data_IF_660572926485
#
_entry.id   IF_660572926485
#
_cell.length_a   1.000
_cell.length_b   1.000
_cell.length_c   1.000
_cell.angle_alpha   90.00
_cell.angle_beta   90.00
_cell.angle_gamma   90.00
#
_symmetry.space_group_name_H-M   'P 1'
#
loop_
_entity.id
_entity.type
_entity.pdbx_description
1 polymer ?
#
# COMPACT_ATOMS: atom_id res chain seq x y z
N UNK A 1 -47.33 -59.53 59.76
CA UNK A 1 -45.86 -59.34 59.32
C UNK A 1 -45.62 -59.02 57.50
N UNK A 2 -45.69 -57.49 57.41
CA UNK A 2 -45.15 -57.19 56.12
C UNK A 2 -43.83 -56.82 56.00
N UNK A 3 -43.36 -57.42 55.07
CA UNK A 3 -41.81 -56.92 54.40
C UNK A 3 -41.81 -55.64 53.13
N UNK A 4 -41.42 -54.39 53.82
CA UNK A 4 -41.35 -53.67 53.21
C UNK A 4 -39.96 -53.96 51.78
N UNK A 5 -40.09 -53.89 50.60
CA UNK A 5 -38.59 -54.06 49.72
C UNK A 5 -38.05 -52.51 49.51
N UNK A 6 -36.97 -52.36 49.72
CA UNK A 6 -36.04 -51.36 49.46
C UNK A 6 -35.34 -51.12 48.00
N UNK A 7 -36.52 -50.76 46.98
CA UNK A 7 -35.52 -50.90 45.50
C UNK A 7 -34.33 -49.65 46.11
N UNK A 8 -33.67 -50.25 45.31
CA UNK A 8 -32.07 -49.29 45.21
C UNK A 8 -32.20 -48.55 43.64
N UNK A 9 -32.34 -47.37 43.66
CA UNK A 9 -32.26 -46.57 42.17
C UNK A 9 -30.65 -46.36 42.03
N UNK A 10 -29.83 -47.52 40.94
CA UNK A 10 -28.36 -46.99 40.66
C UNK A 10 -29.08 -45.59 39.62
N UNK A 11 -28.13 -44.41 39.91
CA UNK A 11 -28.27 -43.41 39.41
C UNK A 11 -26.80 -43.48 38.33
N UNK A 12 -26.85 -43.88 37.36
CA UNK A 12 -25.84 -43.81 36.53
C UNK A 12 -25.70 -41.96 35.52
N UNK A 13 -24.09 -41.45 36.47
CA UNK A 13 -23.93 -40.70 35.72
C UNK A 13 -22.84 -40.62 34.65
N UNK A 14 -23.53 -40.25 33.73
CA UNK A 14 -22.95 -40.11 32.32
C UNK A 14 -21.82 -38.84 32.36
N UNK A 15 -20.56 -38.90 32.45
CA UNK A 15 -20.09 -37.27 32.29
C UNK A 15 -19.80 -37.47 30.88
N UNK A 16 -20.74 -36.51 30.13
CA UNK A 16 -20.24 -35.96 29.26
C UNK A 16 -19.13 -35.55 29.00
N UNK A 17 -18.17 -36.38 28.49
CA UNK A 17 -16.48 -35.15 28.15
C UNK A 17 -16.90 -34.62 26.97
N UNK A 18 -17.28 -33.21 27.28
CA UNK A 18 -16.84 -32.46 26.18
C UNK A 18 -15.37 -32.35 25.11
N UNK A 19 -15.84 -33.26 24.64
CA UNK A 19 -14.64 -33.14 23.31
C UNK A 19 -15.07 -32.43 22.73
N UNK A 20 -13.76 -30.77 23.06
CA UNK A 20 -13.37 -29.78 22.44
C UNK A 20 -12.67 -30.12 21.20
N UNK A 21 -13.62 -30.35 20.30
CA UNK A 21 -12.83 -30.27 18.80
C UNK A 21 -11.47 -29.23 18.89
N UNK A 22 -9.69 -29.81 18.66
CA UNK A 22 -9.08 -29.51 18.68
C UNK A 22 -9.15 -28.59 17.58
N UNK A 23 -8.80 -27.14 17.80
CA UNK A 23 -8.81 -25.97 16.66
C UNK A 23 -8.32 -26.46 15.30
N UNK A 24 -8.08 -27.04 14.12
CA UNK A 24 -7.57 -27.31 13.62
C UNK A 24 -6.52 -25.71 13.48
N UNK A 25 -5.00 -25.88 12.97
CA UNK A 25 -4.42 -25.06 12.98
C UNK A 25 -4.80 -24.03 11.77
N UNK A 26 -4.80 -22.84 11.43
CA UNK A 26 -4.98 -21.96 10.44
C UNK A 26 -3.87 -22.36 9.61
N UNK A 27 -4.79 -22.60 8.06
CA UNK A 27 -3.57 -22.72 7.35
C UNK A 27 -2.39 -21.47 7.32
N UNK A 28 -1.52 -21.38 6.71
CA UNK A 28 -0.50 -20.82 6.12
C UNK A 28 -1.08 -19.58 5.11
N UNK A 29 -0.80 -18.40 5.52
CA UNK A 29 -1.34 -17.64 4.48
C UNK A 29 -0.02 -17.07 3.67
N UNK A 30 -0.53 -16.65 2.38
CA UNK A 30 0.35 -15.90 1.13
C UNK A 30 1.26 -15.15 2.29
N UNK A 31 2.80 -14.85 1.80
CA UNK A 31 3.46 -14.12 1.94
C UNK A 31 2.80 -12.36 0.76
N UNK A 32 1.81 -11.66 1.45
CA UNK A 32 1.46 -10.34 0.70
C UNK A 32 2.83 -9.68 0.61
N UNK A 33 3.08 -9.06 -0.56
CA UNK A 33 3.92 -7.58 -0.49
C UNK A 33 2.82 -6.26 -1.04
N UNK A 34 2.99 -5.07 -0.49
CA UNK A 34 1.91 -4.16 -1.25
C UNK A 34 3.02 -3.01 -1.75
N UNK A 35 3.21 -2.61 -3.03
CA UNK A 35 4.11 -1.85 -3.14
C UNK A 35 3.58 -0.75 -3.47
N UNK A 36 3.79 0.81 -3.27
CA UNK A 36 3.14 1.53 -3.82
C UNK A 36 3.76 3.12 -3.81
N UNK A 37 3.45 3.91 -4.86
CA UNK A 37 4.15 4.97 -5.33
C UNK A 37 2.85 6.34 -5.00
N UNK A 38 3.57 7.39 -4.49
CA UNK A 38 3.32 9.08 -3.63
C UNK A 38 3.62 9.96 -4.94
N UNK A 39 2.60 10.53 -5.02
CA UNK A 39 2.30 11.83 -6.07
C UNK A 39 2.30 11.41 -7.35
N UNK A 40 3.14 10.54 -8.04
CA UNK A 40 3.09 10.33 -9.27
C UNK A 40 3.15 11.14 -10.44
N UNK A 41 3.59 12.20 -10.46
CA UNK A 41 3.57 13.39 -11.04
C UNK A 41 4.56 13.24 -12.51
N UNK A 42 5.37 12.34 -12.22
CA UNK A 42 6.52 12.13 -13.99
C UNK A 42 5.98 11.01 -14.92
N UNK A 43 5.71 11.88 -15.81
CA UNK A 43 5.54 10.08 -17.23
C UNK A 43 6.33 9.21 -17.62
N UNK A 44 7.24 9.95 -17.55
CA UNK A 44 8.64 8.67 -17.82
C UNK A 44 8.95 7.32 -16.26
N UNK A 45 8.59 8.22 -15.05
CA UNK A 45 8.33 6.50 -14.68
C UNK A 45 7.10 6.03 -14.54
N UNK A 46 5.65 6.49 -15.27
CA UNK A 46 4.51 5.89 -15.34
C UNK A 46 4.91 4.48 -16.56
N UNK A 47 5.99 5.15 -17.92
CA UNK A 47 6.07 4.22 -18.71
C UNK A 47 7.39 2.99 -18.55
N UNK A 48 8.01 3.31 -17.62
CA UNK A 48 9.04 2.28 -17.11
C UNK A 48 8.48 1.53 -16.09
N UNK A 49 7.30 1.60 -15.00
CA UNK A 49 6.79 0.90 -14.10
C UNK A 49 5.41 0.10 -15.06
N UNK A 50 4.86 0.57 -15.85
CA UNK A 50 4.61 -0.25 -17.66
C UNK A 50 5.15 -1.28 -17.87
N UNK A 51 6.43 -1.11 -18.58
CA UNK A 51 6.85 -1.66 -18.94
C UNK A 51 7.53 -3.10 -18.04
N UNK A 52 8.36 -2.60 -16.95
CA UNK A 52 9.09 -3.35 -15.81
C UNK A 52 7.54 -4.27 -15.32
N UNK A 53 6.20 -4.35 -15.16
CA UNK A 53 5.30 -4.63 -14.55
C UNK A 53 4.97 -6.13 -15.94
N UNK A 54 4.94 -5.57 -17.28
CA UNK A 54 4.58 -6.53 -18.31
C UNK A 54 5.42 -7.26 -18.24
N UNK A 55 6.60 -7.00 -18.15
CA UNK A 55 7.77 -8.14 -18.46
C UNK A 55 7.81 -9.14 -17.12
N UNK A 56 7.56 -8.48 -16.49
CA UNK A 56 7.87 -9.99 -14.65
C UNK A 56 6.22 -10.57 -15.35
N UNK A 57 4.85 -10.01 -15.40
CA UNK A 57 3.81 -10.95 -15.85
C UNK A 57 4.03 -11.87 -17.16
N UNK A 58 4.56 -11.73 -17.81
CA UNK A 58 5.18 -12.65 -19.04
C UNK A 58 5.97 -13.96 -18.20
N UNK A 59 6.87 -13.37 -17.19
CA UNK A 59 7.50 -14.32 -16.40
C UNK A 59 7.09 -15.08 -15.06
N UNK A 60 5.11 -15.53 -15.24
CA UNK A 60 4.44 -15.17 -14.36
C UNK A 60 4.72 -15.14 -12.59
N UNK A 61 5.88 -14.20 -12.77
CA UNK A 61 5.67 -12.73 -11.42
C UNK A 61 5.08 -11.52 -11.30
N UNK A 62 3.70 -12.22 -11.05
CA UNK A 62 2.71 -11.17 -11.39
C UNK A 62 2.97 -10.08 -10.24
N UNK A 63 2.73 -8.95 -10.35
CA UNK A 63 2.86 -7.70 -9.41
C UNK A 63 1.67 -6.24 -9.87
N UNK A 64 1.37 -6.54 -8.80
CA UNK A 64 0.09 -4.96 -9.23
C UNK A 64 0.72 -4.15 -8.40
N UNK A 65 0.90 -2.68 -8.71
CA UNK A 65 1.04 -1.93 -7.27
C UNK A 65 -0.30 -1.09 -7.08
N UNK A 66 -0.12 0.09 -6.10
CA UNK A 66 -1.04 0.99 -5.66
C UNK A 66 -0.22 2.39 -5.95
N UNK A 67 -0.84 2.97 -6.74
CA UNK A 67 -0.34 4.50 -7.11
C UNK A 67 -1.18 5.31 -6.04
N UNK A 68 -0.84 6.38 -5.11
CA UNK A 68 -1.58 6.92 -4.33
C UNK A 68 -1.00 8.64 -5.36
N UNK A 69 -2.20 9.02 -6.28
CA UNK A 69 -1.95 9.99 -7.38
C UNK A 69 -2.61 11.04 -6.76
N UNK A 70 -1.51 11.99 -6.51
CA UNK A 70 -2.02 13.94 -6.35
C UNK A 70 -2.96 14.58 -7.47
N UNK A 71 -4.00 14.71 -7.00
CA UNK A 71 -5.18 15.27 -8.26
C UNK A 71 -4.24 16.67 -8.95
N UNK A 72 -3.21 17.17 -8.38
CA UNK A 72 -2.77 18.52 -9.25
C UNK A 72 -1.87 17.80 -10.69
N UNK A 73 -2.03 16.79 -11.08
CA UNK A 73 -1.30 15.87 -12.50
C UNK A 73 -2.27 15.73 -13.26
N UNK A 74 -3.93 16.47 -12.70
CA UNK A 74 -5.18 16.51 -13.34
C UNK A 74 -5.48 17.26 -14.14
N UNK A 75 -4.91 18.37 -13.34
CA UNK A 75 -5.10 19.91 -14.08
C UNK A 75 -4.23 20.48 -14.68
N UNK A 76 -4.08 20.67 -15.98
CA UNK A 76 -3.12 21.38 -16.62
C UNK A 76 -2.62 22.60 -15.77
N UNK A 77 -1.59 23.30 -15.93
CA UNK A 77 -1.17 24.21 -15.24
C UNK A 77 -2.28 26.03 -15.62
N UNK A 78 -2.52 26.09 -16.32
CA UNK A 78 -3.11 26.98 -17.25
C UNK A 78 -4.70 26.92 -16.41
N UNK A 79 -5.19 25.81 -16.12
CA UNK A 79 -6.35 25.09 -14.92
C UNK A 79 -6.52 25.55 -14.00
N UNK A 80 -5.04 25.42 -13.47
CA UNK A 80 -4.53 25.67 -11.78
C UNK A 80 -6.08 26.28 -11.00
N UNK A 81 -6.25 27.53 -11.22
CA UNK A 81 -7.32 28.01 -10.67
C UNK A 81 -9.03 27.17 -10.77
N UNK A 82 -9.08 26.12 -10.97
CA UNK A 82 -10.26 25.17 -10.38
C UNK A 82 -10.32 24.48 -9.38
N UNK A 83 -8.53 24.74 -8.58
CA UNK A 83 -8.68 23.86 -7.49
C UNK A 83 -8.47 25.54 -6.13
N UNK A 84 -8.98 25.21 -5.24
CA UNK A 84 -8.47 25.42 -3.91
C UNK A 84 -8.71 25.21 -2.72
N UNK A 85 -7.04 24.83 -2.43
CA UNK A 85 -7.00 23.92 -0.97
C UNK A 85 -7.77 24.09 -0.17
N UNK A 86 -7.84 23.89 1.34
CA UNK A 86 -8.45 24.23 2.54
C UNK A 86 -7.52 25.23 2.55
N UNK A 87 -8.07 26.33 3.40
CA UNK A 87 -7.04 27.34 3.84
C UNK A 87 -6.41 27.86 2.92
N UNK A 88 -6.04 27.73 1.30
CA UNK A 88 -4.79 27.89 0.59
C UNK A 88 -5.56 28.95 -0.37
N UNK A 89 -4.87 29.84 -0.99
CA UNK A 89 -5.32 30.61 -2.22
C UNK A 89 -5.52 29.85 -3.31
N UNK A 90 -6.60 29.93 -4.25
CA UNK A 90 -6.90 29.10 -5.03
C UNK A 90 -5.59 29.34 -6.12
N UNK A 91 -5.43 28.04 -6.93
CA UNK A 91 -4.42 27.87 -7.70
C UNK A 91 -3.06 27.45 -7.11
N UNK A 92 -3.01 27.35 -6.02
CA UNK A 92 -1.84 27.25 -4.98
C UNK A 92 -1.96 25.50 -4.85
N UNK A 93 -0.70 24.76 -4.79
CA UNK A 93 0.04 23.71 -4.29
C UNK A 93 1.30 23.33 -4.05
N UNK A 94 1.46 22.61 -3.11
CA UNK A 94 2.80 22.12 -3.04
C UNK A 94 3.37 21.13 -4.07
N UNK A 95 3.12 20.74 -5.03
CA UNK A 95 3.88 19.96 -5.97
C UNK A 95 2.92 20.70 -7.60
N UNK A 96 3.65 20.39 -8.37
CA UNK A 96 3.17 20.95 -9.85
C UNK A 96 2.05 20.75 -10.28
N UNK A 97 1.55 21.22 -10.94
CA UNK A 97 0.63 20.94 -12.15
C UNK A 97 0.59 20.38 -13.04
N UNK A 98 0.55 19.58 -14.07
CA UNK A 98 0.19 19.01 -15.27
C UNK A 98 0.78 20.31 -16.09
N UNK A 99 1.70 19.91 -16.81
CA UNK A 99 2.84 21.22 -17.68
C UNK A 99 1.77 22.16 -18.95
N UNK A 100 1.06 21.11 -19.37
CA UNK A 100 -0.01 21.23 -20.47
C UNK A 100 -0.93 20.39 -20.84
N UNK A 101 -2.43 20.45 -21.24
CA UNK A 101 -3.62 19.62 -21.48
C UNK A 101 -2.84 18.13 -22.35
N UNK A 102 -1.96 18.30 -23.26
CA UNK A 102 -1.34 17.20 -23.60
C UNK A 102 -0.34 16.37 -22.38
N UNK A 103 0.14 16.74 -21.52
CA UNK A 103 0.80 16.26 -20.49
C UNK A 103 -0.54 15.47 -19.28
N UNK A 104 -1.19 16.52 -19.60
CA UNK A 104 -2.31 15.77 -18.81
C UNK A 104 -3.47 14.43 -19.35
N UNK A 105 -3.39 15.07 -20.67
CA UNK A 105 -3.93 13.61 -21.40
C UNK A 105 -3.04 12.40 -21.59
N UNK A 106 -1.74 12.70 -21.43
CA UNK A 106 -0.89 11.05 -21.67
C UNK A 106 -0.79 10.44 -20.36
N UNK A 107 -0.53 11.39 -18.92
CA UNK A 107 -1.11 10.62 -17.61
C UNK A 107 -2.25 10.20 -17.62
N UNK A 108 -3.09 10.83 -18.29
CA UNK A 108 -4.85 9.74 -17.75
C UNK A 108 -4.75 8.38 -19.03
N UNK A 109 -3.99 8.85 -20.24
CA UNK A 109 -3.63 7.10 -20.99
C UNK A 109 -2.95 6.07 -20.00
N UNK A 110 -1.72 6.96 -19.78
CA UNK A 110 -1.07 6.03 -18.66
C UNK A 110 -1.61 4.98 -17.52
N UNK A 111 -2.13 6.14 -16.91
CA UNK A 111 -3.69 5.52 -15.85
C UNK A 111 -4.28 4.58 -16.11
N UNK A 112 -5.08 4.94 -17.61
CA UNK A 112 -5.73 3.87 -17.44
C UNK A 112 -5.27 2.24 -18.07
N UNK A 113 -4.10 2.78 -18.66
CA UNK A 113 -3.40 1.65 -19.34
C UNK A 113 -3.11 0.69 -17.80
N UNK A 114 -2.47 1.28 -17.30
CA UNK A 114 -2.69 0.82 -15.80
C UNK A 114 -3.25 0.10 -14.84
N UNK A 115 -4.45 0.80 -14.97
CA UNK A 115 -5.55 0.49 -14.38
C UNK A 115 -6.19 -0.95 -15.01
N UNK A 116 -6.24 -1.22 -16.28
CA UNK A 116 -7.12 -2.02 -17.41
C UNK A 116 -5.70 -3.35 -17.03
N UNK A 117 -4.39 -3.29 -16.79
CA UNK A 117 -3.62 -4.28 -16.28
C UNK A 117 -3.33 -4.64 -14.42
N UNK A 118 -4.36 -4.09 -13.87
CA UNK A 118 -4.71 -4.63 -12.67
C UNK A 118 -4.21 -3.80 -11.39
N UNK A 119 -3.25 -2.56 -12.02
CA UNK A 119 -2.75 -2.07 -10.96
C UNK A 119 -4.15 -1.04 -10.05
N UNK A 120 -4.07 -0.39 -9.47
CA UNK A 120 -4.92 -0.01 -8.27
C UNK A 120 -4.31 2.16 -8.10
N UNK A 121 -5.51 2.69 -8.58
CA UNK A 121 -5.72 3.84 -8.58
C UNK A 121 -6.07 4.30 -7.16
N UNK A 122 -4.92 4.89 -5.99
CA UNK A 122 -5.80 5.37 -5.08
C UNK A 122 -5.30 6.77 -4.62
N UNK A 123 -6.10 7.62 -3.73
CA UNK A 123 -5.63 9.62 -3.94
C UNK A 123 -4.38 9.87 -2.91
N UNK A 124 -3.88 10.28 -3.14
CA UNK A 124 -3.00 11.51 -2.62
C UNK A 124 -3.27 12.90 -2.23
N UNK A 125 -4.59 13.04 -1.79
CA UNK A 125 -5.32 14.60 -1.99
C UNK A 125 -4.91 14.91 -2.99
N UNK A 126 -4.81 16.56 -3.07
CA UNK A 126 -4.97 17.36 -4.65
C UNK A 126 -3.45 18.19 -4.59
N UNK A 127 -3.43 19.29 -3.46
CA UNK A 127 -2.57 19.77 -3.60
C UNK A 127 -1.41 20.03 -2.78
N UNK A 128 -0.83 18.39 -2.15
CA UNK A 128 0.18 17.78 -1.14
C UNK A 128 0.33 18.60 -0.40
N UNK A 129 -0.62 19.10 0.53
CA UNK A 129 -0.47 20.06 2.02
C UNK A 129 -0.62 19.23 3.25
N UNK A 130 0.04 19.74 4.06
CA UNK A 130 0.60 19.09 5.43
C UNK A 130 -1.10 19.33 5.94
N UNK A 131 -2.51 18.23 5.91
CA UNK A 131 -3.60 18.10 6.46
C UNK A 131 -3.46 17.84 8.22
N UNK A 132 -2.20 18.24 9.08
CA UNK A 132 -2.53 18.29 10.31
C UNK A 132 -3.36 18.78 11.20
N UNK A 133 -3.76 20.36 10.70
CA UNK A 133 -4.43 20.82 10.95
C UNK A 133 -6.11 21.28 10.41
N UNK A 134 -6.36 20.29 9.56
CA UNK A 134 -7.67 20.42 8.97
C UNK A 134 -8.60 19.92 9.50
N UNK A 135 -10.24 20.25 9.46
CA UNK A 135 -11.12 19.56 10.32
C UNK A 135 -11.65 18.46 9.01
N UNK A 136 -12.76 17.95 9.99
CA UNK A 136 -13.62 17.06 9.05
C UNK A 136 -14.19 17.56 7.64
N UNK A 137 -14.47 18.87 7.72
CA UNK A 137 -15.23 19.36 7.04
C UNK A 137 -13.89 19.84 5.57
N UNK A 138 -12.72 19.95 5.98
CA UNK A 138 -11.87 20.67 4.97
C UNK A 138 -11.46 19.16 4.36
N UNK A 139 -11.33 17.68 5.27
CA UNK A 139 -11.22 16.59 4.41
C UNK A 139 -11.82 16.47 3.74
N UNK A 140 -13.51 16.46 3.69
CA UNK A 140 -15.03 16.05 3.12
C UNK A 140 -14.84 16.97 1.70
N UNK A 141 -14.44 18.27 1.68
CA UNK A 141 -13.96 19.23 0.14
C UNK A 141 -12.65 18.41 0.05
N UNK A 142 -11.93 18.02 0.12
CA UNK A 142 -10.52 18.48 -0.31
C UNK A 142 -10.86 16.60 -1.28
N UNK A 143 -11.69 15.43 -0.30
CA UNK A 143 -12.13 14.29 -1.55
C UNK A 143 -12.87 14.72 -2.16
N UNK A 144 -14.15 15.24 -2.08
CA UNK A 144 -14.75 15.89 -2.93
C UNK A 144 -14.70 16.31 -4.23
N UNK A 145 -13.46 17.62 -4.01
CA UNK A 145 -12.61 17.79 -5.28
C UNK A 145 -12.14 16.90 -5.72
N UNK A 146 -11.42 16.23 -5.31
CA UNK A 146 -10.35 15.14 -5.81
C UNK A 146 -10.90 13.89 -6.80
N UNK A 147 -12.75 13.65 -6.53
CA UNK A 147 -13.30 12.99 -7.22
C UNK A 147 -14.08 13.64 -8.46
N UNK A 148 -13.93 14.77 -8.35
CA UNK A 148 -14.56 15.94 -9.08
C UNK A 148 -13.58 16.07 -9.90
N UNK A 149 -12.22 16.31 -9.61
CA UNK A 149 -11.01 15.72 -10.53
C UNK A 149 -11.09 15.07 -11.79
N UNK A 150 -11.12 13.86 -11.01
CA UNK A 150 -11.49 12.26 -11.84
C UNK A 150 -12.58 12.60 -12.81
N UNK A 151 -13.76 12.55 -12.46
CA UNK A 151 -14.67 12.75 -13.14
C UNK A 151 -14.88 13.44 -14.87
N UNK A 152 -14.41 14.75 -14.43
CA UNK A 152 -14.04 16.02 -15.14
C UNK A 152 -12.54 16.23 -15.67
N UNK A 153 -11.65 15.28 -15.87
CA UNK A 153 -10.58 15.73 -16.32
C UNK A 153 -10.50 16.23 -17.62
N UNK A 154 -11.31 15.81 -18.51
CA UNK A 154 -11.71 15.91 -20.26
C UNK A 154 -11.87 17.44 -19.95
N UNK A 155 -13.66 17.69 -19.33
CA UNK A 155 -13.92 18.96 -19.32
C UNK A 155 -12.76 19.85 -19.40
N UNK A 156 -12.17 19.81 -17.79
CA UNK A 156 -11.76 20.60 -17.16
C UNK A 156 -10.42 21.29 -17.82
N UNK A 157 -10.01 20.64 -19.09
CA UNK A 157 -8.78 20.71 -19.30
C UNK A 157 -8.96 20.55 -21.13
N UNK A 158 -9.87 20.93 -21.36
CA UNK A 158 -10.63 21.04 -22.25
C UNK A 158 -10.14 19.97 -23.87
N UNK A 159 -9.59 18.71 -23.33
CA UNK A 159 -9.39 17.44 -24.12
C UNK A 159 -10.40 17.04 -25.08
N UNK A 160 -9.98 15.81 -26.41
CA UNK A 160 -11.47 15.58 -26.40
C UNK A 160 -11.88 14.07 -25.95
N UNK A 161 -13.52 14.40 -26.75
CA UNK A 161 -14.90 13.35 -26.01
C UNK A 161 -13.87 12.20 -25.90
N UNK A 162 -14.10 10.89 -24.97
CA UNK A 162 -13.19 10.03 -24.69
C UNK A 162 -11.92 10.15 -24.23
N UNK A 163 -11.30 11.40 -23.83
CA UNK A 163 -10.04 11.52 -23.27
C UNK A 163 -10.11 11.35 -21.43
N UNK A 164 -11.12 11.06 -21.56
CA UNK A 164 -11.34 11.01 -19.60
C UNK A 164 -11.11 9.45 -19.02
N UNK A 165 -10.43 9.37 -17.61
CA UNK A 165 -10.59 7.94 -17.07
C UNK A 165 -11.49 7.38 -17.22
N UNK A 166 -10.59 5.91 -17.36
CA UNK A 166 -11.67 4.78 -17.38
C UNK A 166 -12.42 4.44 -16.22
N UNK A 167 -11.88 4.60 -15.15
CA UNK A 167 -12.43 4.81 -13.59
C UNK A 167 -13.42 6.34 -13.11
N UNK A 168 -14.31 6.43 -12.50
CA UNK A 168 -14.40 7.52 -11.63
C UNK A 168 -14.09 7.52 -10.24
N UNK A 169 -14.40 8.75 -9.84
CA UNK A 169 -14.18 9.56 -8.35
C UNK A 169 -14.75 8.46 -7.15
N UNK A 170 -15.60 7.92 -8.10
CA UNK A 170 -16.18 7.07 -6.92
C UNK A 170 -15.52 5.49 -6.79
N UNK A 171 -14.93 5.53 -7.72
CA UNK A 171 -14.25 3.60 -7.73
C UNK A 171 -12.75 3.97 -6.64
N UNK A 172 -12.28 5.44 -6.24
CA UNK A 172 -11.08 5.53 -5.29
C UNK A 172 -11.38 4.91 -4.18
N UNK A 173 -11.11 3.63 -3.52
CA UNK A 173 -11.24 3.08 -2.33
C UNK A 173 -9.87 3.39 -1.59
N UNK A 174 -8.85 4.03 -1.95
CA UNK A 174 -7.43 3.96 -0.84
C UNK A 174 -7.47 5.82 -0.91
N UNK A 175 -6.25 5.47 0.41
CA UNK A 175 -6.17 6.83 0.53
C UNK A 175 -4.57 6.72 1.52
N UNK A 176 -3.86 7.80 0.97
CA UNK A 176 -2.51 7.80 1.90
C UNK A 176 -2.56 9.73 1.78
N UNK A 177 -2.41 10.15 3.34
CA UNK A 177 -2.33 11.66 3.76
C UNK A 177 -0.99 11.81 2.93
N UNK A 178 -0.21 13.23 2.21
CA UNK A 178 0.62 14.17 2.16
C UNK A 178 1.49 14.36 3.45
N UNK A 179 2.90 13.99 3.01
CA UNK A 179 3.81 14.06 4.72
C UNK A 179 3.51 12.70 5.79
N UNK A 180 2.66 12.16 5.17
CA UNK A 180 1.77 11.45 6.20
C UNK A 180 0.87 12.01 7.24
N UNK A 181 0.89 13.05 7.28
CA UNK A 181 0.25 13.94 8.08
C UNK A 181 -1.28 14.01 8.10
N UNK A 182 -1.69 13.33 9.45
CA UNK A 182 -3.49 13.02 9.77
C UNK A 182 -3.70 13.95 11.11
N UNK A 183 -5.06 14.34 11.29
CA UNK A 183 -6.01 15.35 11.86
C UNK A 183 -6.98 14.36 12.52
N UNK A 184 -7.64 14.85 13.61
CA UNK A 184 -8.78 14.25 14.34
C UNK A 184 -9.94 13.98 12.97
N UNK A 185 -10.11 14.62 11.86
CA UNK A 185 -10.97 14.63 11.05
C UNK A 185 -10.89 14.28 9.94
N UNK A 186 -9.98 13.31 9.90
CA UNK A 186 -9.18 12.64 8.78
C UNK A 186 -10.37 10.93 8.40
N UNK A 187 -10.47 10.57 9.51
CA UNK A 187 -11.25 9.21 9.59
C UNK A 187 -12.15 9.69 9.37
N UNK A 188 -13.06 10.18 10.10
CA UNK A 188 -14.59 10.47 10.04
C UNK A 188 -14.54 10.64 8.69
N UNK A 189 -14.08 11.84 7.98
CA UNK A 189 -14.37 12.42 6.42
C UNK A 189 -13.96 10.92 5.55
N UNK A 190 -13.20 10.26 5.75
CA UNK A 190 -12.69 8.90 4.44
C UNK A 190 -13.88 8.47 4.65
N UNK A 191 -14.44 7.55 5.86
CA UNK A 191 -15.47 6.94 6.52
C UNK A 191 -16.78 7.67 5.68
N UNK A 192 -16.88 8.74 5.90
CA UNK A 192 -18.38 9.39 5.33
C UNK A 192 -18.36 9.51 3.47
N UNK A 193 -16.78 9.63 3.03
CA UNK A 193 -16.47 9.56 1.71
C UNK A 193 -16.35 8.22 0.82
N UNK A 194 -16.70 6.93 1.91
CA UNK A 194 -16.46 5.60 1.29
C UNK A 194 -15.14 4.98 0.73
N UNK A 195 -13.97 5.67 1.63
CA UNK A 195 -12.90 4.88 1.36
C UNK A 195 -13.00 3.88 2.27
N UNK A 196 -12.29 2.67 1.64
CA UNK A 196 -11.68 1.39 2.45
C UNK A 196 -10.78 1.30 3.26
N UNK A 197 -9.76 1.93 3.01
CA UNK A 197 -8.77 1.91 3.43
C UNK A 197 -7.49 3.13 3.65
N UNK A 198 -6.85 3.30 4.44
CA UNK A 198 -6.11 4.33 5.07
C UNK A 198 -4.68 4.11 5.11
N UNK A 199 -3.44 4.40 4.44
CA UNK A 199 -2.25 4.34 4.67
C UNK A 199 -1.14 5.43 5.31
N UNK A 200 -2.05 6.19 5.76
CA UNK A 200 -1.24 7.05 6.62
C UNK A 200 -0.28 7.22 8.10
N UNK A 201 -0.45 5.86 8.41
CA UNK A 201 0.32 5.53 10.17
C UNK A 201 1.13 4.74 9.53
N UNK A 202 2.16 4.52 10.65
CA UNK A 202 3.00 3.64 10.67
C UNK A 202 3.14 2.55 12.13
N UNK A 203 3.58 1.32 11.38
CA UNK A 203 3.51 0.09 12.32
C UNK A 203 4.65 -0.20 12.24
N UNK A 204 4.68 -1.78 13.80
CA UNK A 204 5.62 -2.69 13.64
C UNK A 204 5.53 -3.66 11.99
N UNK A 205 6.73 -4.14 11.32
CA UNK A 205 6.58 -4.84 10.49
C UNK A 205 6.10 -6.45 10.59
N UNK A 206 6.21 -6.65 11.81
CA UNK A 206 5.23 -7.79 12.14
C UNK A 206 4.32 -7.74 12.46
N UNK A 207 3.05 -6.54 12.63
CA UNK A 207 1.58 -6.59 12.98
C UNK A 207 0.70 -7.01 11.28
N UNK A 208 0.00 -7.74 11.34
CA UNK A 208 -0.93 -7.81 10.73
C UNK A 208 -2.37 -7.01 10.87
N UNK A 209 -2.52 -6.30 9.53
CA UNK A 209 -3.52 -4.74 9.29
C UNK A 209 -4.91 -4.87 10.43
N UNK A 210 -5.10 -4.16 10.72
CA UNK A 210 -6.29 -3.76 11.73
C UNK A 210 -7.28 -2.98 11.27
N UNK A 211 -9.04 -3.43 10.71
CA UNK A 211 -9.55 -2.73 11.05
C UNK A 211 -9.89 -1.20 12.11
N UNK A 212 -10.20 -0.21 11.78
CA UNK A 212 -9.94 0.73 13.26
C UNK A 212 -11.56 2.26 12.42
N UNK A 213 -12.79 1.51 12.83
CA UNK A 213 -13.59 2.85 12.69
C UNK A 213 -14.34 1.99 11.66
N UNK A 214 -14.30 0.86 10.88
CA UNK A 214 -14.55 0.44 9.61
C UNK A 214 -13.69 0.53 8.41
N UNK A 215 -12.15 1.05 8.66
CA UNK A 215 -11.46 1.12 7.69
C UNK A 215 -10.04 0.44 8.02
N UNK A 216 -9.59 -0.08 7.16
CA UNK A 216 -8.48 -1.12 7.18
C UNK A 216 -7.02 -0.15 7.11
N UNK A 217 -6.24 -0.57 7.88
CA UNK A 217 -5.16 0.30 8.34
C UNK A 217 -4.07 -0.68 7.76
N UNK A 218 -3.12 0.17 7.00
CA UNK A 218 -2.38 -0.44 5.88
C UNK A 218 -0.86 0.43 6.24
N UNK A 219 -0.65 0.24 7.25
CA UNK A 219 -0.18 1.36 8.06
C UNK A 219 1.93 1.09 7.12
N UNK A 220 2.83 1.84 6.97
CA UNK A 220 4.22 1.82 6.38
C UNK A 220 5.02 1.11 7.58
N UNK A 221 5.76 0.04 7.63
CA UNK A 221 6.59 -0.17 8.36
C UNK A 221 7.81 0.29 8.97
N UNK A 222 8.11 0.09 10.34
CA UNK A 222 9.41 1.17 10.72
C UNK A 222 10.29 -0.32 11.22
N UNK A 223 11.26 0.09 10.02
CA UNK A 223 12.19 -0.87 9.87
C UNK A 223 13.54 -0.50 10.31
N UNK A 224 14.60 -1.40 10.16
CA UNK A 224 16.16 -1.02 10.60
C UNK A 224 16.89 -1.74 9.37
N UNK A 225 17.45 -0.32 8.86
CA UNK A 225 18.68 -0.51 7.80
C UNK A 225 19.65 -1.50 8.14
N UNK A 226 19.73 -2.07 7.23
CA UNK A 226 20.74 -3.53 7.20
C UNK A 226 22.00 -3.24 8.15
N UNK A 227 22.63 -2.59 7.55
CA UNK A 227 23.57 -1.87 7.82
C UNK A 227 23.87 -1.15 9.12
N UNK A 228 23.67 -0.08 8.79
CA UNK A 228 24.05 1.58 9.76
C UNK A 228 22.72 0.97 10.93
N UNK A 229 21.86 0.02 11.02
CA UNK A 229 21.25 -0.03 11.95
C UNK A 229 20.29 0.80 12.72
N UNK A 230 19.97 2.09 12.19
CA UNK A 230 19.21 3.24 11.89
C UNK A 230 17.91 2.36 12.23
N UNK A 231 16.74 3.10 12.44
CA UNK A 231 15.43 3.07 12.56
C UNK A 231 15.02 3.80 11.40
N UNK A 232 14.50 3.42 10.15
CA UNK A 232 13.40 4.51 9.12
C UNK A 232 12.03 3.89 8.73
N UNK A 233 11.29 4.15 7.99
CA UNK A 233 10.28 3.91 7.70
C UNK A 233 10.18 3.32 6.67
N UNK A 234 9.56 2.30 5.72
CA UNK A 234 9.86 1.46 4.40
C UNK A 234 9.13 2.28 3.14
N UNK A 235 9.92 3.07 3.16
CA UNK A 235 9.69 4.40 2.32
C UNK A 235 10.97 4.88 1.83
N UNK A 236 10.85 5.33 0.59
CA UNK A 236 12.11 5.76 -0.07
C UNK A 236 13.08 7.51 0.67
N UNK A 237 11.68 8.06 0.81
CA UNK A 237 12.05 9.39 1.40
C UNK A 237 12.84 8.85 2.49
N UNK A 238 12.12 8.27 3.33
CA UNK A 238 13.17 8.08 4.72
C UNK A 238 14.15 7.00 5.00
N UNK A 239 14.62 6.74 3.29
CA UNK A 239 15.98 5.87 3.64
C UNK A 239 16.41 7.17 2.96
N UNK A 240 16.27 8.18 2.40
CA UNK A 240 17.16 9.13 2.35
C UNK A 240 17.37 10.05 3.40
N UNK A 241 16.46 10.14 4.01
CA UNK A 241 16.79 10.93 5.40
C UNK A 241 17.70 10.18 6.57
N UNK A 242 17.30 8.59 6.74
CA UNK A 242 18.55 7.63 7.44
C UNK A 242 19.60 7.72 6.94
N UNK A 243 19.59 7.75 6.02
CA UNK A 243 21.10 7.61 5.08
C UNK A 243 21.86 8.72 4.67
N UNK A 244 21.59 9.59 4.57
CA UNK A 244 22.11 11.51 4.22
C UNK A 244 21.77 12.64 4.73
N UNK A 245 20.71 12.04 6.03
CA UNK A 245 20.14 13.47 6.61
C UNK A 245 19.07 14.24 5.34
N UNK A 246 19.02 13.61 4.50
CA UNK A 246 17.61 14.50 3.26
C UNK A 246 18.60 14.76 2.24
N UNK A 247 19.87 14.85 2.24
CA UNK A 247 20.65 15.27 0.82
C UNK A 247 21.06 14.02 -0.12
N UNK A 248 20.69 14.68 -1.29
CA UNK A 248 20.71 14.14 -2.17
C UNK A 248 21.98 13.77 -3.04
N UNK A 249 22.84 12.79 -2.95
CA UNK A 249 23.97 12.76 -2.65
C UNK A 249 24.37 11.49 -4.36
N UNK A 250 24.60 11.85 -5.56
CA UNK A 250 24.96 10.73 -6.13
C UNK A 250 25.90 9.92 -6.36
N UNK A 251 27.07 10.14 -5.49
CA UNK A 251 28.63 9.33 -5.53
C UNK A 251 27.80 8.54 -4.26
N UNK A 252 26.81 8.42 -3.32
CA UNK A 252 26.56 7.64 -2.44
C UNK A 252 25.55 6.70 -3.15
N UNK A 253 25.11 6.18 -4.34
CA UNK A 253 24.30 5.83 -4.94
C UNK A 253 24.35 4.38 -5.02
N UNK A 254 25.33 3.40 -5.29
CA UNK A 254 26.13 1.85 -4.73
C UNK A 254 25.74 1.62 -3.34
N UNK A 255 26.02 2.33 -2.84
CA UNK A 255 26.36 2.60 -1.04
C UNK A 255 24.73 1.95 -0.67
N UNK A 256 24.09 3.04 -0.74
CA UNK A 256 22.73 2.93 -0.17
C UNK A 256 21.62 2.56 -0.98
N UNK A 257 22.01 2.52 -2.00
CA UNK A 257 21.19 1.20 -3.27
C UNK A 257 20.89 -0.34 -2.75
N UNK A 258 22.59 -0.80 -2.13
CA UNK A 258 22.78 -1.34 -1.85
C UNK A 258 21.92 -2.12 -0.31
N UNK A 259 22.28 -1.45 0.68
CA UNK A 259 21.59 -1.16 2.04
C UNK A 259 19.87 -0.98 2.07
N UNK A 260 19.18 -0.46 0.67
CA UNK A 260 18.13 -0.25 0.64
C UNK A 260 17.58 -1.61 0.36
N UNK A 261 18.19 -2.63 -0.80
CA UNK A 261 18.26 -3.79 -1.31
C UNK A 261 18.08 -4.58 0.14
N UNK A 262 19.29 -5.05 0.87
CA UNK A 262 19.79 -5.49 1.81
C UNK A 262 18.04 -5.32 3.08
N UNK A 263 18.01 -4.15 3.27
CA UNK A 263 16.74 -4.01 4.23
C UNK A 263 15.90 -4.65 3.76
N UNK A 264 15.32 -4.59 2.99
CA UNK A 264 13.93 -4.97 2.29
C UNK A 264 14.44 -6.47 2.25
N UNK A 265 15.17 -7.13 1.62
CA UNK A 265 15.48 -8.47 1.83
C UNK A 265 15.26 -9.38 2.98
N UNK A 266 16.09 -8.09 4.22
CA UNK A 266 15.73 -9.14 5.63
C UNK A 266 14.53 -8.43 5.90
N UNK A 267 13.75 -7.35 5.82
CA UNK A 267 11.93 -7.42 6.05
C UNK A 267 11.78 -8.50 5.72
N UNK A 268 11.73 -8.82 4.00
CA UNK A 268 10.58 -9.66 3.61
C UNK A 268 11.09 -11.32 4.58
N UNK A 269 12.33 -11.38 4.52
CA UNK A 269 12.88 -12.99 4.98
C UNK A 269 11.80 -13.14 6.54
N UNK A 270 12.12 -11.94 7.09
CA UNK A 270 11.83 -11.82 8.76
C UNK A 270 9.86 -12.35 8.75
N UNK A 271 9.33 -11.72 7.82
CA UNK A 271 7.98 -11.83 8.05
C UNK A 271 7.66 -13.49 7.18
N UNK A 272 8.50 -13.87 6.59
CA UNK A 272 8.24 -14.90 5.49
C UNK A 272 8.30 -16.32 6.13
N UNK A 273 9.46 -16.44 6.92
CA UNK A 273 9.64 -16.91 8.02
C UNK A 273 8.82 -16.96 8.99
N UNK A 274 8.60 -15.85 9.58
CA UNK A 274 7.83 -15.25 10.53
C UNK A 274 6.41 -15.24 10.76
N UNK A 275 5.72 -14.63 11.25
CA UNK A 275 4.13 -14.74 10.70
C UNK A 275 3.46 -14.28 9.90
N UNK A 276 3.81 -14.45 8.53
CA UNK A 276 3.88 -13.64 7.11
C UNK A 276 3.13 -12.23 7.03
N UNK A 277 3.01 -11.44 8.05
CA UNK A 277 2.59 -10.12 7.86
C UNK A 277 2.76 -9.56 6.56
N UNK A 278 1.67 -8.73 6.19
CA UNK A 278 2.12 -8.18 5.19
C UNK A 278 3.12 -7.48 4.90
N UNK A 279 3.86 -7.24 4.00
CA UNK A 279 4.63 -6.19 3.59
C UNK A 279 4.19 -5.11 3.20
N UNK A 280 4.31 -3.68 3.67
CA UNK A 280 3.71 -2.18 3.33
C UNK A 280 4.78 -1.50 3.35
N UNK A 281 5.39 -1.60 1.51
CA UNK A 281 6.72 -0.68 0.64
C UNK A 281 5.82 0.37 0.16
N UNK A 282 6.31 1.85 -0.16
CA UNK A 282 6.09 3.16 -0.15
C UNK A 282 7.26 3.81 -0.63
N UNK A 283 7.27 4.29 -2.01
CA UNK A 283 7.50 5.22 -2.97
C UNK A 283 7.36 6.41 -3.42
N UNK A 284 8.61 7.01 -4.38
CA UNK A 284 8.13 8.22 -5.47
C UNK A 284 8.20 7.91 -6.64
N UNK A 285 7.97 8.87 -7.19
CA UNK A 285 8.67 9.25 -8.97
C UNK A 285 9.60 9.96 -8.50
N UNK A 286 10.90 9.38 -8.14
CA UNK A 286 12.00 10.35 -7.44
C UNK A 286 13.44 9.87 -8.21
N UNK A 287 14.19 10.56 -8.32
CA UNK A 287 15.73 9.90 -8.69
C UNK A 287 16.47 9.95 -7.73
N UNK A 288 16.14 9.68 -6.06
CA UNK A 288 17.09 9.52 -4.89
C UNK A 288 18.83 8.83 -5.15
N UNK A 289 19.38 10.00 -5.06
CA UNK A 289 20.65 9.52 -5.11
C UNK A 289 21.09 8.77 -6.42
N UNK A 290 20.57 9.29 -7.79
CA UNK A 290 20.63 8.93 -8.79
C UNK A 290 20.02 7.71 -9.26
N UNK A 291 18.87 7.62 -8.94
CA UNK A 291 17.89 6.30 -8.84
C UNK A 291 18.31 5.25 -7.70
N UNK A 292 18.91 5.11 -6.92
CA UNK A 292 19.12 4.26 -6.48
C UNK A 292 18.47 3.28 -5.72
N UNK A 293 17.14 4.00 -5.35
CA UNK A 293 16.21 3.64 -4.33
C UNK A 293 15.65 3.03 -5.28
N UNK A 294 15.38 3.70 -6.77
CA UNK A 294 14.13 2.99 -7.29
C UNK A 294 14.99 1.51 -7.96
N UNK A 295 16.09 1.70 -8.51
CA UNK A 295 16.88 0.48 -8.73
C UNK A 295 16.89 -0.46 -7.29
N UNK A 296 17.20 -0.69 -6.42
CA UNK A 296 17.21 -1.57 -5.16
C UNK A 296 15.24 -1.75 -4.98
N UNK A 297 14.48 -1.02 -4.95
CA UNK A 297 12.89 -1.58 -5.19
C UNK A 297 12.80 -3.00 -6.44
N UNK A 298 13.30 -2.20 -7.85
CA UNK A 298 13.03 -3.17 -9.06
C UNK A 298 13.88 -4.15 -8.51
N UNK A 299 15.23 -4.38 -8.46
CA UNK A 299 15.82 -5.56 -8.15
C UNK A 299 15.19 -6.37 -7.17
N UNK A 300 14.48 -5.93 -5.49
CA UNK A 300 13.54 -6.47 -4.49
C UNK A 300 12.51 -7.47 -4.91
N UNK A 301 11.85 -6.41 -6.16
CA UNK A 301 10.64 -6.96 -6.73
C UNK A 301 10.66 -8.19 -7.57
N UNK A 302 11.89 -8.21 -8.32
CA UNK A 302 12.40 -9.15 -9.58
C UNK A 302 13.18 -10.67 -8.48
N UNK A 303 13.46 -10.47 -7.47
CA UNK A 303 13.83 -11.93 -6.16
C UNK A 303 12.34 -11.91 -5.64
N UNK A 304 11.73 -11.38 -5.55
CA UNK A 304 10.69 -11.47 -4.40
C UNK A 304 9.20 -11.98 -5.43
N UNK A 305 8.99 -11.37 -5.60
CA UNK A 305 7.34 -11.39 -6.18
C UNK A 305 6.78 -12.57 -7.30
N UNK A 306 7.74 -13.93 -7.87
CA UNK A 306 7.92 -14.75 -8.23
C UNK A 306 7.86 -16.19 -7.30
N UNK A 307 8.48 -15.70 -6.04
CA UNK A 307 8.68 -16.90 -5.42
C UNK A 307 7.36 -17.54 -4.93
N UNK A 308 7.55 -18.99 -4.35
CA UNK A 308 6.12 -19.45 -3.74
C UNK A 308 5.83 -19.17 -2.35
N UNK A 309 4.18 -18.99 -2.60
CA UNK A 309 3.41 -18.33 -1.79
C UNK A 309 3.82 -17.00 -1.60
N UNK A 310 4.36 -16.34 -2.51
CA UNK A 310 4.51 -14.90 -2.06
C UNK A 310 3.66 -14.28 -3.68
N UNK A 311 2.80 -13.16 -2.66
CA UNK A 311 1.51 -12.44 -4.10
C UNK A 311 2.30 -10.42 -3.31
N UNK A 312 2.13 -10.47 -4.59
CA UNK A 312 2.70 -8.71 -4.82
C UNK A 312 1.47 -7.97 -5.47
N UNK A 313 0.62 -7.50 -4.24
CA UNK A 313 -0.72 -6.82 -4.82
C UNK A 313 -1.03 -5.41 -4.65
N UNK A 314 -2.33 -5.20 -4.94
CA UNK A 314 -2.79 -3.84 -4.45
C UNK A 314 -3.38 -3.57 -3.05
N UNK A 315 -3.55 -2.56 -2.61
CA UNK A 315 -3.80 -2.85 -0.75
C UNK A 315 -5.32 -3.47 -1.26
N UNK A 316 -6.05 -2.78 -1.97
CA UNK A 316 -7.55 -2.84 -2.49
C UNK A 316 -7.33 -4.93 -2.49
N UNK A 317 -6.97 -5.55 -3.22
CA UNK A 317 -6.65 -7.11 -2.80
C UNK A 317 -6.29 -7.15 -1.54
N UNK A 318 -5.29 -6.74 -0.37
CA UNK A 318 -5.19 -7.08 0.39
C UNK A 318 -6.55 -6.94 1.25
N UNK A 319 -6.78 -5.64 1.20
CA UNK A 319 -8.24 -5.31 1.97
C UNK A 319 -9.26 -6.83 1.66
N UNK A 320 -9.63 -7.08 0.31
CA UNK A 320 -10.42 -8.35 0.11
C UNK A 320 -10.27 -9.55 0.73
N UNK A 321 -9.06 -10.01 0.68
CA UNK A 321 -8.28 -11.21 1.54
C UNK A 321 -8.91 -11.07 3.16
N UNK A 322 -8.17 -9.76 3.49
CA UNK A 322 -8.19 -9.54 4.82
C UNK A 322 -10.22 -9.58 5.56
N UNK A 323 -11.20 -8.91 4.49
CA UNK A 323 -12.19 -9.00 4.64
C UNK A 323 -12.98 -10.41 4.90
N UNK A 324 -12.36 -11.38 4.30
CA UNK A 324 -12.59 -12.68 4.21
C UNK A 324 -12.36 -13.61 5.46
N UNK A 325 -11.00 -13.16 6.47
CA UNK A 325 -11.13 -13.76 7.54
C UNK A 325 -11.96 -13.26 8.51
N UNK A 326 -11.78 -15.02 8.84
CA UNK A 326 -12.53 -14.78 10.97
C UNK A 326 -11.70 -13.81 11.45
N UNK A 327 -12.45 -13.73 12.94
CA UNK A 327 -11.79 -13.23 14.21
C UNK A 327 -10.58 -14.37 14.38
N UNK A 328 -10.56 -15.31 14.21
CA UNK A 328 -10.02 -16.45 15.16
C UNK A 328 -8.70 -16.51 13.82
N UNK A 329 -9.11 -16.70 12.73
CA UNK A 329 -7.88 -16.74 11.67
C UNK A 329 -6.93 -15.55 12.05
N UNK A 330 -7.81 -14.23 12.03
CA UNK A 330 -7.05 -13.00 12.01
C UNK A 330 -5.90 -13.16 13.30
N UNK A 331 -6.35 -13.81 14.60
CA UNK A 331 -6.01 -13.99 15.89
C UNK A 331 -4.74 -14.70 15.99
N UNK A 332 -4.79 -16.53 14.52
CA UNK A 332 -3.94 -17.17 14.73
C UNK A 332 -2.91 -16.38 13.68
N UNK A 333 -3.06 -15.71 12.91
CA UNK A 333 -1.81 -15.02 11.62
C UNK A 333 -1.32 -14.15 12.60
N UNK A 334 -1.85 -13.53 12.98
CA UNK A 334 -0.96 -12.21 14.25
C UNK A 334 -0.32 -13.12 15.38
N UNK A 335 -0.13 -14.26 15.54
CA UNK A 335 0.62 -14.98 16.56
C UNK A 335 1.75 -15.85 15.76
N UNK A 336 0.90 -15.80 14.74
CA UNK A 336 2.05 -16.98 13.25
C UNK A 336 1.44 -18.70 13.70
N UNK A 337 0.50 -19.02 14.49
CA UNK A 337 -0.01 -20.11 14.99
C UNK A 337 -0.79 -20.76 13.49
N UNK A 338 0.43 -21.43 12.49
CA UNK A 338 0.32 -21.93 11.53
C UNK A 338 1.66 -22.39 11.23
N UNK A 339 1.31 -23.75 10.37
CA UNK A 339 2.63 -24.67 9.70
C UNK A 339 3.79 -23.59 9.59
N UNK A 340 5.23 -23.37 9.95
CA UNK A 340 5.95 -22.88 9.41
C UNK A 340 6.87 -23.30 7.94
N UNK A 341 7.26 -22.41 7.08
CA UNK A 341 7.78 -22.45 5.89
C UNK A 341 9.11 -23.58 6.19
N UNK A 342 9.86 -24.31 6.16
CA UNK A 342 10.94 -24.97 6.56
C UNK A 342 12.27 -25.33 5.42
N UNK A 343 11.10 -24.83 4.01
CA UNK A 343 12.67 -24.88 3.16
C UNK A 343 13.18 -23.90 3.13
N UNK A 344 14.73 -24.02 2.76
CA UNK A 344 15.28 -22.93 2.37
C UNK A 344 14.94 -21.81 0.97
N UNK A 345 14.84 -20.58 1.05
CA UNK A 345 14.64 -19.92 0.78
C UNK A 345 15.33 -19.42 -0.79
N UNK A 346 15.43 -20.03 -1.88
CA UNK A 346 16.86 -19.38 -2.93
C UNK A 346 16.40 -18.40 -3.53
N UNK A 347 16.78 -17.40 -2.62
CA UNK A 347 16.67 -16.20 -3.59
C UNK A 347 17.63 -16.39 -4.95
N UNK A 348 16.92 -15.93 -6.07
CA UNK A 348 18.09 -15.73 -7.43
C UNK A 348 18.73 -14.44 -7.06
N UNK A 349 20.06 -14.74 -7.76
CA UNK A 349 20.80 -13.88 -7.69
C UNK A 349 20.88 -13.48 -9.23
N UNK A 350 19.86 -12.80 -9.57
CA UNK A 350 19.87 -11.75 -10.96
C UNK A 350 21.05 -11.09 -10.64
N UNK A 351 21.48 -10.82 -11.95
CA UNK A 351 22.72 -10.04 -11.81
C UNK A 351 21.60 -8.99 -12.53
N UNK A 352 22.24 -7.90 -11.67
CA UNK A 352 21.18 -6.59 -12.03
C UNK A 352 21.09 -6.37 -13.57
N UNK A 353 20.21 -6.52 -14.04
CA UNK A 353 20.24 -6.01 -15.29
C UNK A 353 20.80 -4.65 -15.95
N UNK A 354 21.78 -4.42 -16.70
CA UNK A 354 22.34 -2.99 -16.69
C UNK A 354 21.13 -2.11 -17.49
N UNK A 355 20.19 -1.40 -16.67
CA UNK A 355 19.55 -0.13 -17.61
C UNK A 355 20.77 0.73 -17.88
N UNK A 356 20.76 0.36 -19.74
CA UNK A 356 21.38 1.64 -20.52
C UNK A 356 20.48 2.28 -21.00
#
# INVERSE_FOLDING_TARGET
VRRRRREFIFALLFALAAINPASAAAERPPQFIAIAFDNCTEISRWRELRDFAARLNEKAAVIHFTFFVSGTGFLASDKRGLYEGPHQRRGHAMIPFGSSADDVRERVSLINEMHAAGHEIASHAIGHFDGRGWSAADWSREFSEYRALIDNVAANNNLPEGAGFAISGADIKGFRAPYLSTSAGLYPALKEAGFRYDTSGTMLPNLWPEQRGGLWRFDLAEIRLARSKKMTLSMDYNFLVAQSLGLDVSARRARDRDEMLETYLAYFKANYFGNRAPLHIGHHFTNYHGGAYHEALMTFIERVCGLPEVQCVTYSKLADFMDGLSPETRAAYQKGDFPRATQPLILQDTPAAGLR
#
